data_IF_269014118865
#
_entry.id   IF_269014118865
#
_cell.length_a   1.000
_cell.length_b   1.000
_cell.length_c   1.000
_cell.angle_alpha   90.00
_cell.angle_beta   90.00
_cell.angle_gamma   90.00
#
_symmetry.space_group_name_H-M   'P 1'
#
loop_
_entity.id
_entity.type
_entity.pdbx_description
1 polymer ?
#
# COMPACT_ATOMS: atom_id res chain seq x y z
N UNK A 1 -24.69 -13.12 19.54
CA UNK A 1 -24.17 -14.55 19.62
C UNK A 1 -24.72 -16.12 19.14
N UNK A 2 -25.85 -16.10 19.69
CA UNK A 2 -27.01 -17.47 19.76
C UNK A 2 -27.98 -16.66 18.60
N UNK A 3 -28.25 -15.81 18.79
CA UNK A 3 -29.36 -15.44 18.05
C UNK A 3 -28.76 -14.72 16.37
N UNK A 4 -27.81 -14.97 15.99
CA UNK A 4 -27.31 -15.17 14.71
C UNK A 4 -27.44 -16.50 13.84
N UNK A 5 -27.25 -17.72 15.09
CA UNK A 5 -27.15 -19.18 14.40
C UNK A 5 -28.79 -19.29 13.75
N UNK A 6 -30.00 -18.96 14.43
CA UNK A 6 -30.60 -19.12 14.32
C UNK A 6 -31.51 -18.36 13.27
N UNK A 7 -31.07 -17.83 12.17
CA UNK A 7 -31.38 -17.08 11.23
C UNK A 7 -32.07 -15.94 11.80
N UNK A 8 -32.12 -14.75 10.72
CA UNK A 8 -32.81 -13.42 11.03
C UNK A 8 -33.04 -12.77 9.70
N UNK A 9 -34.10 -12.28 9.80
CA UNK A 9 -34.86 -11.37 8.73
C UNK A 9 -33.89 -10.21 8.41
N UNK A 10 -33.90 -9.72 7.56
CA UNK A 10 -33.27 -8.70 6.85
C UNK A 10 -33.52 -7.29 8.01
N UNK A 11 -34.78 -6.83 8.57
CA UNK A 11 -34.94 -5.78 9.21
C UNK A 11 -34.40 -6.17 9.95
N UNK A 12 -34.58 -7.04 11.15
CA UNK A 12 -34.10 -7.70 12.64
C UNK A 12 -32.76 -7.40 12.18
N UNK A 13 -31.94 -7.72 11.60
CA UNK A 13 -30.27 -7.52 11.80
C UNK A 13 -29.98 -6.21 11.61
N UNK A 14 -30.60 -5.67 10.80
CA UNK A 14 -30.42 -3.77 10.83
C UNK A 14 -30.59 -2.81 11.98
N UNK A 15 -31.60 -3.57 12.58
CA UNK A 15 -32.21 -3.05 13.84
C UNK A 15 -31.63 -3.14 15.11
N UNK A 16 -30.91 -4.29 15.07
CA UNK A 16 -29.92 -4.64 15.86
C UNK A 16 -28.02 -4.27 16.26
N UNK A 17 -27.65 -4.43 14.71
CA UNK A 17 -26.52 -3.88 14.30
C UNK A 17 -26.66 -2.22 14.04
N UNK A 18 -28.13 -1.76 14.11
CA UNK A 18 -27.32 -0.22 14.10
C UNK A 18 -26.94 0.58 13.14
N UNK A 19 -27.57 -0.23 11.41
CA UNK A 19 -26.94 -0.03 10.50
C UNK A 19 -28.26 0.95 9.44
N UNK A 20 -27.93 1.59 8.66
CA UNK A 20 -28.73 2.50 7.23
C UNK A 20 -29.21 1.20 6.85
N UNK A 21 -29.76 1.81 6.43
CA UNK A 21 -30.82 0.89 5.40
C UNK A 21 -30.61 0.52 4.12
N UNK A 22 -29.56 1.54 3.95
CA UNK A 22 -29.04 1.13 2.47
C UNK A 22 -27.76 0.49 2.02
N UNK A 23 -26.81 0.97 3.22
CA UNK A 23 -25.51 0.37 3.58
C UNK A 23 -25.55 -1.07 4.05
N UNK A 24 -27.15 -1.36 5.05
CA UNK A 24 -27.27 -2.53 5.49
C UNK A 24 -27.67 -4.27 4.45
N UNK A 25 -27.95 -3.33 3.09
CA UNK A 25 -28.03 -4.75 2.43
C UNK A 25 -26.91 -5.00 1.64
N UNK A 26 -26.11 -3.98 1.38
CA UNK A 26 -24.66 -3.91 0.56
C UNK A 26 -23.67 -5.09 1.61
N UNK A 27 -23.65 -4.54 2.55
CA UNK A 27 -23.35 -5.52 3.47
C UNK A 27 -23.51 -6.82 4.02
N UNK A 28 -24.82 -6.99 3.63
CA UNK A 28 -25.25 -8.47 4.21
C UNK A 28 -25.06 -9.55 2.88
N UNK A 29 -25.16 -8.60 1.59
CA UNK A 29 -25.25 -9.52 0.55
C UNK A 29 -23.64 -9.80 0.07
N UNK A 30 -22.67 -8.63 0.73
CA UNK A 30 -21.43 -9.07 0.74
C UNK A 30 -20.58 -10.36 1.11
N UNK A 31 -21.29 -10.45 2.25
CA UNK A 31 -21.47 -11.53 3.76
C UNK A 31 -21.66 -12.75 2.96
N UNK A 32 -22.79 -12.71 2.29
CA UNK A 32 -23.24 -13.90 1.46
C UNK A 32 -22.27 -14.79 0.48
N UNK A 33 -21.50 -13.04 -0.34
CA UNK A 33 -20.91 -13.39 -1.08
C UNK A 33 -19.47 -13.88 -1.02
N UNK A 34 -18.66 -13.56 0.17
CA UNK A 34 -17.66 -14.42 1.19
C UNK A 34 -17.86 -15.89 1.66
N UNK A 35 -19.18 -15.85 1.69
CA UNK A 35 -19.65 -17.70 2.17
C UNK A 35 -19.05 -17.76 4.06
N UNK A 36 -19.94 -16.10 4.30
CA UNK A 36 -19.43 -15.70 5.37
C UNK A 36 -20.99 -16.01 6.31
N UNK A 37 -22.16 -15.64 5.30
CA UNK A 37 -23.39 -16.12 5.62
C UNK A 37 -24.10 -16.68 4.47
N UNK A 38 -25.06 -17.58 4.76
CA UNK A 38 -26.06 -17.92 3.60
C UNK A 38 -27.72 -17.34 4.11
N UNK A 39 -28.32 -17.41 2.72
CA UNK A 39 -29.28 -16.96 3.08
C UNK A 39 -30.41 -18.06 2.75
N UNK A 40 -31.28 -18.45 3.76
CA UNK A 40 -32.60 -19.00 3.88
C UNK A 40 -33.87 -18.74 3.44
N UNK A 41 -34.67 -19.37 3.15
CA UNK A 41 -36.61 -18.96 2.76
C UNK A 41 -36.28 -18.59 1.18
N UNK A 42 -37.30 -18.51 1.06
CA UNK A 42 -37.90 -18.10 -0.29
C UNK A 42 -38.79 -16.68 0.03
N UNK A 43 -38.49 -15.35 -0.94
CA UNK A 43 -38.91 -14.35 -1.58
C UNK A 43 -41.28 -14.58 -0.68
N UNK A 44 -41.24 -13.63 -0.33
CA UNK A 44 -40.63 -12.09 0.36
C UNK A 44 -39.96 -12.50 2.10
N UNK A 45 -39.85 -13.51 2.16
CA UNK A 45 -39.23 -14.29 3.65
C UNK A 45 -38.13 -14.55 3.38
N UNK A 46 -37.03 -13.86 3.33
CA UNK A 46 -35.98 -14.73 3.38
C UNK A 46 -34.97 -13.83 5.12
N UNK A 47 -33.92 -15.15 5.11
CA UNK A 47 -33.24 -15.18 6.52
C UNK A 47 -32.09 -15.21 6.18
N UNK A 48 -31.13 -14.64 6.86
CA UNK A 48 -29.21 -14.72 6.85
C UNK A 48 -29.29 -14.53 8.29
N UNK A 49 -28.50 -16.32 7.85
CA UNK A 49 -27.77 -16.95 8.92
C UNK A 49 -25.90 -16.68 8.76
N UNK A 50 -25.55 -16.86 10.02
CA UNK A 50 -24.48 -16.48 10.31
C UNK A 50 -23.64 -18.25 9.71
N UNK A 51 -22.36 -18.43 9.06
CA UNK A 51 -21.70 -19.48 8.89
C UNK A 51 -20.77 -19.68 10.03
N UNK A 52 -20.70 -21.13 10.15
CA UNK A 52 -19.73 -21.40 11.69
C UNK A 52 -18.44 -20.54 11.16
N UNK A 53 -18.39 -20.15 12.78
CA UNK A 53 -17.00 -19.36 13.07
C UNK A 53 -15.74 -19.59 11.80
N UNK A 54 -14.91 -20.87 11.72
CA UNK A 54 -14.17 -21.70 11.21
C UNK A 54 -14.28 -20.93 9.53
N UNK A 55 -15.34 -20.92 9.13
CA UNK A 55 -14.99 -19.86 7.60
C UNK A 55 -14.71 -18.92 7.32
N UNK A 56 -14.42 -18.07 8.80
CA UNK A 56 -13.70 -16.62 8.57
C UNK A 56 -12.05 -16.89 7.86
N UNK A 57 -11.92 -17.92 8.58
CA UNK A 57 -10.54 -18.57 8.96
C UNK A 57 -9.89 -18.88 7.49
N UNK A 58 -11.35 -20.01 7.05
CA UNK A 58 -10.83 -20.19 5.20
C UNK A 58 -10.90 -19.23 4.12
N UNK A 59 -12.09 -18.20 4.68
CA UNK A 59 -11.81 -17.04 3.73
C UNK A 59 -10.40 -16.14 3.90
N UNK A 60 -10.05 -16.20 4.69
CA UNK A 60 -9.20 -14.95 4.68
C UNK A 60 -7.57 -16.00 4.46
N UNK A 61 -7.66 -17.38 3.96
CA UNK A 61 -6.49 -17.87 3.59
C UNK A 61 -7.12 -17.86 2.36
N UNK A 62 -7.84 -17.73 1.63
CA UNK A 62 -8.73 -17.86 0.33
C UNK A 62 -7.37 -16.05 -0.02
N UNK A 63 -8.22 -15.28 0.50
CA UNK A 63 -7.58 -13.81 0.11
C UNK A 63 -6.15 -14.08 0.16
N UNK A 64 -5.73 -14.36 1.05
CA UNK A 64 -3.95 -14.54 0.94
C UNK A 64 -3.59 -14.89 -0.21
N UNK A 65 -4.16 -16.07 -0.55
CA UNK A 65 -3.75 -16.69 -1.67
C UNK A 65 -3.98 -15.93 -3.30
N UNK A 66 -4.96 -15.49 -3.43
CA UNK A 66 -5.39 -14.57 -4.40
C UNK A 66 -4.30 -13.24 -4.04
N UNK A 67 -4.26 -12.76 -3.27
CA UNK A 67 -3.47 -11.12 -3.01
C UNK A 67 -2.03 -11.71 -3.60
N UNK A 68 -1.38 -13.39 -2.92
CA UNK A 68 -0.13 -13.67 -3.56
C UNK A 68 -0.15 -13.85 -4.83
N UNK A 69 -1.14 -14.24 -5.58
CA UNK A 69 -1.02 -14.73 -7.20
C UNK A 69 -1.18 -13.62 -7.65
N UNK A 70 -1.85 -12.62 -7.12
CA UNK A 70 -1.87 -11.23 -7.90
C UNK A 70 -0.50 -10.04 -7.53
N UNK A 71 0.04 -10.32 -6.75
CA UNK A 71 1.28 -9.62 -6.47
C UNK A 71 2.75 -10.24 -7.02
N UNK A 72 2.40 -11.51 -7.61
CA UNK A 72 3.75 -12.70 -8.39
C UNK A 72 3.25 -12.02 -9.62
N UNK A 73 2.13 -11.78 -10.15
CA UNK A 73 1.50 -11.12 -11.67
C UNK A 73 2.20 -9.79 -11.69
N UNK A 74 2.24 -9.19 -10.82
CA UNK A 74 2.64 -7.64 -10.71
C UNK A 74 3.95 -7.55 -10.70
N UNK A 75 4.74 -8.38 -10.23
CA UNK A 75 6.14 -8.38 -10.31
C UNK A 75 6.31 -8.67 -11.40
N UNK A 76 5.78 -9.93 -12.30
CA UNK A 76 6.17 -10.13 -13.76
C UNK A 76 5.89 -8.94 -14.75
N UNK A 77 5.18 -7.82 -14.48
CA UNK A 77 4.67 -7.07 -15.32
C UNK A 77 5.48 -5.97 -14.95
N UNK A 78 6.03 -5.25 -14.07
CA UNK A 78 6.80 -4.54 -13.76
C UNK A 78 8.24 -4.15 -14.15
N UNK A 79 8.82 -5.07 -14.93
CA UNK A 79 10.10 -4.71 -16.04
C UNK A 79 9.61 -4.42 -16.80
N UNK A 80 8.30 -4.46 -17.41
CA UNK A 80 7.57 -4.48 -19.00
C UNK A 80 7.04 -2.98 -18.99
N UNK A 81 6.32 -2.79 -17.65
CA UNK A 81 5.92 -1.52 -17.76
C UNK A 81 7.30 -0.34 -17.79
N UNK A 82 7.90 -0.60 -16.88
CA UNK A 82 9.68 -0.11 -16.58
C UNK A 82 10.14 0.01 -18.51
N UNK A 83 10.26 -0.80 -19.27
CA UNK A 83 10.78 -0.30 -20.39
C UNK A 83 9.88 0.19 -21.36
N UNK A 84 8.15 0.12 -21.21
CA UNK A 84 7.65 1.18 -21.28
C UNK A 84 7.33 2.81 -21.67
N UNK A 85 7.71 2.86 -19.91
CA UNK A 85 8.03 3.83 -19.42
C UNK A 85 9.46 4.74 -19.92
N UNK A 86 10.28 3.68 -20.45
CA UNK A 86 12.08 4.11 -20.64
C UNK A 86 12.17 5.06 -22.06
N UNK A 87 11.12 4.91 -23.16
CA UNK A 87 10.66 4.74 -23.98
C UNK A 87 10.28 6.76 -24.57
N UNK A 88 10.15 7.80 -23.38
CA UNK A 88 9.89 9.00 -23.32
C UNK A 88 11.26 9.48 -22.90
N UNK A 89 12.11 9.99 -23.64
CA UNK A 89 13.12 11.00 -24.00
C UNK A 89 13.05 12.27 -23.73
N UNK A 90 12.07 12.71 -23.05
CA UNK A 90 11.56 13.90 -22.48
C UNK A 90 12.05 14.04 -21.38
N UNK A 91 12.93 15.12 -20.77
CA UNK A 91 13.25 15.26 -19.41
C UNK A 91 11.81 15.59 -18.69
N UNK A 92 12.28 14.63 -17.73
CA UNK A 92 11.11 14.63 -16.57
C UNK A 92 11.62 15.62 -15.37
N UNK A 93 10.62 16.77 -15.00
CA UNK A 93 10.68 17.20 -13.98
C UNK A 93 10.00 16.68 -13.07
N UNK A 94 10.28 15.82 -11.81
CA UNK A 94 9.93 15.80 -10.96
C UNK A 94 9.79 16.76 -9.18
N UNK A 95 8.53 17.13 -9.13
CA UNK A 95 8.73 17.95 -7.69
C UNK A 95 8.37 16.92 -6.12
N UNK A 96 9.17 16.84 -5.77
CA UNK A 96 9.56 15.80 -4.11
C UNK A 96 9.04 16.94 -2.85
N UNK A 97 8.30 16.68 -2.37
CA UNK A 97 7.49 17.79 -0.78
C UNK A 97 8.33 17.16 0.31
N UNK A 98 8.72 17.48 0.98
CA UNK A 98 9.16 17.28 2.39
C UNK A 98 10.23 16.32 2.70
N UNK A 99 10.24 15.84 4.22
CA UNK A 99 11.60 14.88 4.39
C UNK A 99 11.37 13.87 3.46
N UNK A 100 10.54 13.02 3.35
CA UNK A 100 9.89 11.47 2.47
C UNK A 100 10.44 12.02 1.34
N UNK A 101 10.01 13.05 0.46
CA UNK A 101 10.67 13.40 -0.89
C UNK A 101 12.11 13.92 -0.98
N UNK A 102 12.31 14.18 0.09
CA UNK A 102 14.09 14.27 -0.11
C UNK A 102 14.91 13.07 -0.01
N UNK A 103 14.71 12.34 1.09
CA UNK A 103 14.72 10.57 1.18
C UNK A 103 14.73 10.01 -0.23
N UNK A 104 13.61 10.07 -0.98
CA UNK A 104 13.52 9.75 -2.58
C UNK A 104 14.56 10.17 -3.12
N UNK A 105 14.56 11.66 -3.54
CA UNK A 105 15.91 11.93 -4.08
C UNK A 105 16.92 11.49 -3.61
N UNK A 106 17.39 11.49 -2.18
CA UNK A 106 18.90 10.39 -2.28
C UNK A 106 18.73 8.99 -2.29
N UNK A 107 17.66 8.56 -1.87
CA UNK A 107 17.78 6.84 -2.71
C UNK A 107 17.67 6.82 -4.12
N UNK A 108 17.13 7.50 -4.70
CA UNK A 108 17.32 7.35 -6.09
C UNK A 108 18.96 7.76 -6.62
N UNK A 109 19.96 8.63 -6.24
CA UNK A 109 21.06 8.84 -6.73
C UNK A 109 21.84 7.75 -6.51
N UNK A 110 21.51 6.59 -5.16
CA UNK A 110 22.18 5.59 -5.58
C UNK A 110 21.91 4.26 -6.36
N UNK A 111 21.32 4.66 -7.55
CA UNK A 111 21.41 3.98 -8.98
C UNK A 111 21.87 4.75 -9.97
N UNK A 112 22.52 5.93 -9.40
CA UNK A 112 23.59 6.57 -10.63
C UNK A 112 24.90 5.55 -11.54
N UNK A 113 24.87 5.15 -12.45
CA UNK A 113 26.12 4.43 -12.77
C UNK A 113 27.39 5.75 -13.33
N UNK A 114 27.12 6.46 -12.65
CA UNK A 114 28.21 7.65 -13.07
C UNK A 114 28.67 8.77 -11.55
N UNK A 115 29.51 9.55 -12.04
CA UNK A 115 30.19 10.31 -10.62
C UNK A 115 28.82 11.28 -10.12
N UNK A 116 28.40 11.38 -9.08
CA UNK A 116 27.50 12.65 -9.33
C UNK A 116 28.00 14.06 -8.91
N UNK A 117 27.38 14.97 -9.15
CA UNK A 117 28.23 16.20 -9.16
C UNK A 117 27.28 17.38 -8.40
N UNK A 118 27.73 17.51 -7.14
CA UNK A 118 26.48 18.09 -6.49
C UNK A 118 27.36 19.80 -6.18
N UNK A 119 26.42 20.98 -6.20
CA UNK A 119 26.05 22.26 -5.32
C UNK A 119 25.25 22.10 -3.63
N UNK A 120 25.68 21.65 -2.52
CA UNK A 120 25.14 21.79 -1.33
C UNK A 120 26.17 22.25 -0.43
N UNK A 121 24.91 23.26 0.03
CA UNK A 121 24.76 23.88 1.72
C UNK A 121 25.08 22.67 2.78
N UNK A 122 26.07 21.87 3.53
CA UNK A 122 26.49 21.17 4.30
C UNK A 122 24.90 21.10 5.26
N UNK A 123 24.80 22.66 6.23
CA UNK A 123 23.96 22.70 7.40
C UNK A 123 22.88 22.66 6.65
N UNK A 124 22.39 23.43 5.86
CA UNK A 124 20.75 22.80 5.25
C UNK A 124 20.39 21.45 4.89
N UNK A 125 21.40 20.62 4.76
CA UNK A 125 21.13 19.56 3.99
C UNK A 125 21.05 18.64 5.40
N UNK A 126 21.81 18.89 6.58
CA UNK A 126 21.74 17.89 7.78
C UNK A 126 20.64 18.32 8.33
N UNK A 127 20.17 19.78 8.41
CA UNK A 127 19.11 20.17 9.17
C UNK A 127 17.43 19.80 8.17
N UNK A 128 17.69 19.57 7.21
CA UNK A 128 16.49 18.96 6.41
C UNK A 128 16.44 17.71 6.47
N UNK A 129 17.52 16.47 6.81
CA UNK A 129 17.55 15.41 7.04
C UNK A 129 18.42 14.83 8.44
N UNK A 130 17.91 15.24 9.31
CA UNK A 130 18.78 15.09 10.75
C UNK A 130 18.85 13.20 11.03
N UNK A 131 20.46 13.02 11.12
CA UNK A 131 20.52 11.29 11.32
C UNK A 131 20.45 10.47 9.80
N UNK A 132 19.90 11.00 8.58
CA UNK A 132 19.73 10.29 7.60
C UNK A 132 21.45 10.33 6.86
N UNK A 133 22.18 11.29 6.64
CA UNK A 133 23.42 10.93 5.60
C UNK A 133 24.27 9.99 5.94
N UNK A 134 24.97 9.96 7.28
CA UNK A 134 25.79 8.85 7.84
C UNK A 134 25.76 7.49 7.17
N UNK A 135 24.42 6.93 7.22
CA UNK A 135 23.98 5.50 6.54
C UNK A 135 24.04 5.67 5.34
N UNK A 136 23.13 7.25 4.62
CA UNK A 136 23.29 7.20 3.04
C UNK A 136 24.64 6.85 2.40
N UNK A 137 25.06 7.78 3.33
CA UNK A 137 26.90 7.99 2.97
C UNK A 137 27.52 6.31 2.70
N UNK A 138 27.21 5.61 3.64
CA UNK A 138 27.63 4.02 3.47
C UNK A 138 27.24 3.25 2.67
N UNK A 139 25.85 3.64 2.46
CA UNK A 139 25.47 2.39 1.17
C UNK A 139 25.96 3.57 -0.47
N UNK A 140 26.05 4.77 -0.19
CA UNK A 140 26.53 4.88 -1.34
C UNK A 140 28.37 4.47 -1.69
N UNK A 141 29.05 4.58 -0.88
CA UNK A 141 30.30 3.80 -0.69
C UNK A 141 30.38 2.57 -0.95
N UNK A 142 29.57 1.15 -0.32
CA UNK A 142 29.60 0.20 -0.63
C UNK A 142 28.96 -0.18 -2.05
N UNK A 143 27.97 0.74 -3.21
CA UNK A 143 27.57 0.85 -4.48
C UNK A 143 28.94 1.85 -5.09
N UNK A 144 29.88 2.14 -4.23
CA UNK A 144 31.29 3.23 -5.34
C UNK A 144 30.97 3.63 -6.15
N UNK A 145 29.83 4.38 -5.67
CA UNK A 145 29.36 5.85 -6.66
C UNK A 145 30.04 7.24 -6.11
N UNK A 146 31.09 7.50 -7.00
CA UNK A 146 31.76 8.93 -6.78
C UNK A 146 31.09 9.99 -6.70
N UNK A 147 31.24 10.88 -5.67
CA UNK A 147 30.99 12.11 -5.78
C UNK A 147 32.04 13.54 -6.01
N UNK A 148 31.62 14.56 -6.54
CA UNK A 148 32.55 15.94 -6.32
C UNK A 148 31.61 16.65 -6.07
N UNK A 149 31.71 17.63 -5.24
CA UNK A 149 30.99 18.68 -4.46
C UNK A 149 31.44 20.00 -4.67
N UNK A 150 30.95 20.67 -4.70
CA UNK A 150 31.20 22.39 -4.36
C UNK A 150 30.55 22.85 -3.16
N UNK A 151 31.20 22.79 -1.84
CA UNK A 151 30.51 23.29 -0.68
C UNK A 151 30.67 24.48 -0.73
N UNK A 152 29.68 25.49 -0.14
CA UNK A 152 29.83 27.42 0.20
C UNK A 152 30.77 27.19 1.70
N UNK A 153 31.41 27.23 2.07
CA UNK A 153 32.16 27.97 3.29
C UNK A 153 31.22 28.57 4.63
N UNK A 154 30.43 27.90 5.18
CA UNK A 154 29.36 28.11 6.46
C UNK A 154 30.30 27.78 7.37
N UNK A 155 30.30 29.47 8.06
CA UNK A 155 30.67 30.19 9.80
C UNK A 155 30.00 28.66 10.41
N UNK A 156 30.87 28.25 11.53
CA UNK A 156 29.96 27.37 12.36
C UNK A 156 29.12 28.29 13.54
#
# INVERSE_FOLDING_TARGET
>A
MRELEEGLGRKSIKAKAGIQRTTGYGILDGLVNKGLAIVSGKEPKQEFIAEKPEKIAEFLKTNIAQLQEQLKKAQGLVPQLKSIHKSGSKAQVKFYEGEKGLKEVYEDTLTSSEEIRAYATLDDMYAALPGYFPDYFKRRAKEKIAIKAIIPFTKP
#
